data_IF_208590128931
#
_entry.id   IF_208590128931
#
_cell.length_a   1.000
_cell.length_b   1.000
_cell.length_c   1.000
_cell.angle_alpha   90.00
_cell.angle_beta   90.00
_cell.angle_gamma   90.00
#
_symmetry.space_group_name_H-M   'P 1'
#
loop_
_entity.id
_entity.type
_entity.pdbx_description
1 polymer ?
#
# COMPACT_ATOMS: atom_id res chain seq x y z
N UNK A 1 -37.57 -10.25 0.74
CA UNK A 1 -37.15 -8.22 1.11
C UNK A 1 -36.04 -7.23 -0.35
N UNK A 2 -35.82 -8.05 -0.75
CA UNK A 2 -34.62 -7.47 -2.12
C UNK A 2 -35.82 -6.43 -2.34
N UNK A 3 -36.44 -6.51 -2.72
CA UNK A 3 -37.18 -5.26 -3.77
C UNK A 3 -37.71 -4.08 -3.66
N UNK A 4 -37.92 -4.21 -2.47
CA UNK A 4 -38.24 -2.84 -1.27
C UNK A 4 -36.97 -1.41 -1.23
N UNK A 5 -35.77 -2.57 -0.76
CA UNK A 5 -34.64 -1.98 -1.08
C UNK A 5 -33.86 -1.12 -2.21
N UNK A 6 -34.14 -2.62 -3.54
CA UNK A 6 -33.49 -2.05 -4.77
C UNK A 6 -34.43 -0.66 -5.07
N UNK A 7 -35.84 -1.03 -5.23
CA UNK A 7 -36.79 0.22 -4.92
C UNK A 7 -36.47 1.67 -4.95
N UNK A 8 -35.80 1.76 -3.73
CA UNK A 8 -35.21 3.08 -3.24
C UNK A 8 -33.99 3.58 -3.30
N UNK A 9 -32.95 2.50 -3.70
CA UNK A 9 -31.54 2.78 -3.93
C UNK A 9 -31.37 3.12 -5.50
N UNK A 10 -32.19 2.57 -6.32
CA UNK A 10 -32.37 3.05 -7.63
C UNK A 10 -32.41 4.43 -8.20
N UNK A 11 -32.47 5.60 -7.22
CA UNK A 11 -32.42 6.93 -8.15
C UNK A 11 -31.21 7.11 -7.14
N UNK A 12 -30.27 6.70 -6.25
CA UNK A 12 -29.01 7.13 -5.82
C UNK A 12 -28.19 7.02 -6.60
N UNK A 13 -26.80 8.41 -6.88
CA UNK A 13 -25.96 8.00 -7.72
C UNK A 13 -24.93 9.08 -6.81
N UNK A 14 -23.88 8.59 -7.21
CA UNK A 14 -22.53 9.46 -6.93
C UNK A 14 -22.16 10.31 -7.53
N UNK A 15 -22.08 12.01 -7.42
CA UNK A 15 -21.77 12.87 -8.21
C UNK A 15 -20.43 13.51 -8.34
N UNK A 16 -20.23 14.27 -9.12
CA UNK A 16 -18.42 14.79 -9.28
C UNK A 16 -17.85 14.88 -8.29
N UNK A 17 -18.56 15.53 -7.20
CA UNK A 17 -18.19 16.30 -5.47
C UNK A 17 -17.84 14.89 -4.97
N UNK A 18 -18.26 13.74 -5.25
CA UNK A 18 -18.06 12.67 -4.15
C UNK A 18 -19.11 12.59 -3.01
N UNK A 19 -20.04 13.56 -3.34
CA UNK A 19 -21.42 13.16 -2.33
C UNK A 19 -22.11 12.00 -3.00
N UNK A 20 -23.17 11.32 -2.43
CA UNK A 20 -24.20 10.61 -2.51
C UNK A 20 -25.68 11.25 -2.62
N UNK A 21 -25.89 11.32 -3.81
CA UNK A 21 -27.59 12.40 -4.11
C UNK A 21 -28.17 11.53 -4.90
N UNK A 22 -30.18 12.44 -4.16
CA UNK A 22 -31.20 11.79 -4.80
C UNK A 22 -31.60 12.12 -5.89
N UNK A 23 -32.19 11.93 -7.05
CA UNK A 23 -33.32 12.33 -7.45
C UNK A 23 -33.48 13.74 -7.68
N UNK A 24 -33.91 14.28 -6.08
CA UNK A 24 -34.28 15.32 -5.71
C UNK A 24 -33.34 16.24 -5.47
N UNK A 25 -31.99 15.86 -5.50
CA UNK A 25 -30.39 16.92 -5.40
C UNK A 25 -30.34 17.04 -3.68
N UNK A 26 -31.01 15.89 -2.70
CA UNK A 26 -31.10 16.27 -2.04
C UNK A 26 -29.41 15.13 -1.06
N UNK A 27 -28.61 15.67 -0.48
CA UNK A 27 -27.29 14.80 -0.21
C UNK A 27 -27.90 13.79 0.76
N UNK A 28 -27.23 12.76 0.69
CA UNK A 28 -27.51 11.89 1.99
C UNK A 28 -26.27 11.10 2.13
N UNK A 29 -25.32 11.24 1.65
CA UNK A 29 -23.52 11.16 2.08
C UNK A 29 -23.47 11.95 1.77
N UNK A 30 -22.20 12.96 2.33
CA UNK A 30 -21.35 14.08 2.26
C UNK A 30 -19.89 13.13 1.20
N UNK A 31 -19.78 11.84 1.75
CA UNK A 31 -18.09 11.23 0.50
C UNK A 31 -18.88 9.68 0.57
N UNK A 32 -19.10 9.13 -0.19
CA UNK A 32 -19.53 8.12 -0.80
C UNK A 32 -18.04 7.10 0.11
N UNK A 33 -19.28 6.25 0.48
CA UNK A 33 -18.22 4.97 1.57
C UNK A 33 -17.29 5.70 2.32
N UNK A 34 -17.44 7.06 2.56
CA UNK A 34 -16.79 7.74 3.85
C UNK A 34 -15.07 7.65 3.51
N UNK A 35 -14.47 6.68 2.47
CA UNK A 35 -13.44 7.04 1.79
C UNK A 35 -13.25 7.14 0.15
N UNK A 36 -14.40 7.38 -0.19
CA UNK A 36 -14.46 7.36 -1.75
C UNK A 36 -14.59 6.53 -2.88
N UNK A 37 -13.97 4.75 -2.13
CA UNK A 37 -13.35 4.35 -2.76
C UNK A 37 -14.64 3.00 -3.22
N UNK A 38 -14.41 2.57 -4.67
CA UNK A 38 -15.44 2.15 -5.48
C UNK A 38 -15.46 0.24 -4.83
N UNK A 39 -15.95 -0.45 -4.29
CA UNK A 39 -15.81 -1.60 -3.53
C UNK A 39 -15.37 -2.88 -5.03
N UNK A 40 -15.92 -2.98 -5.77
CA UNK A 40 -15.59 -3.24 -6.79
C UNK A 40 -14.50 -3.06 -7.46
N UNK A 41 -13.60 -2.30 -7.34
CA UNK A 41 -12.00 -2.17 -7.58
C UNK A 41 -11.18 -2.88 -6.57
N UNK A 42 -11.54 -2.54 -5.38
CA UNK A 42 -10.96 -2.46 -4.69
C UNK A 42 -10.26 -4.34 -4.33
N UNK A 43 -8.74 -4.47 -4.17
CA UNK A 43 -7.80 -5.45 -4.03
C UNK A 43 -8.00 -6.57 -3.20
N UNK A 44 -8.46 -6.15 -1.79
CA UNK A 44 -8.35 -6.92 -1.01
C UNK A 44 -9.13 -7.94 -0.95
N UNK A 45 -8.99 -8.97 -1.01
CA UNK A 45 -9.79 -10.32 -0.83
C UNK A 45 -10.67 -10.42 0.30
N UNK A 46 -10.38 -10.58 1.90
CA UNK A 46 -10.30 -10.79 2.92
C UNK A 46 -10.67 -9.64 4.35
N UNK A 47 -10.49 -8.66 4.25
CA UNK A 47 -10.96 -7.55 4.79
C UNK A 47 -11.43 -6.22 4.52
N UNK A 48 -11.41 -6.37 3.04
CA UNK A 48 -12.29 -5.34 2.43
C UNK A 48 -11.08 -3.73 2.59
N UNK A 49 -9.76 -4.65 2.44
CA UNK A 49 -8.60 -3.57 2.21
C UNK A 49 -8.78 -3.25 0.62
N UNK A 50 -8.60 -2.02 0.65
CA UNK A 50 -8.45 -1.15 -0.44
C UNK A 50 -7.47 -2.21 -1.62
N UNK A 51 -6.01 -2.45 -0.49
CA UNK A 51 -4.85 -2.55 -1.63
C UNK A 51 -4.71 -3.81 -1.18
N UNK A 52 -4.03 -5.37 -1.82
CA UNK A 52 -3.14 -6.17 -2.17
C UNK A 52 -1.87 -6.42 -2.26
N UNK A 53 -1.20 -5.82 -0.62
CA UNK A 53 -0.31 -4.87 -0.47
C UNK A 53 1.16 -6.13 -0.73
N UNK A 54 1.07 -7.19 -0.10
CA UNK A 54 1.77 -8.57 -0.48
C UNK A 54 2.02 -8.70 -2.13
N UNK A 55 0.95 -8.62 -3.08
CA UNK A 55 1.18 -8.79 -4.41
C UNK A 55 1.29 -7.69 -5.28
N UNK A 56 1.48 -6.41 -4.76
CA UNK A 56 2.28 -5.47 -5.05
C UNK A 56 3.82 -5.23 -4.64
N UNK A 57 3.87 -6.11 -3.60
CA UNK A 57 5.28 -6.13 -3.05
C UNK A 57 6.14 -6.90 -4.11
N UNK A 58 5.23 -7.81 -4.59
CA UNK A 58 5.83 -9.18 -5.33
C UNK A 58 5.80 -8.12 -6.85
N UNK A 59 5.00 -7.56 -7.31
CA UNK A 59 5.01 -6.82 -8.69
C UNK A 59 6.19 -5.94 -8.83
N UNK A 60 6.73 -5.15 -7.32
CA UNK A 60 7.25 -4.39 -7.54
C UNK A 60 9.24 -5.29 -7.53
N UNK A 61 9.26 -6.17 -6.75
CA UNK A 61 10.34 -7.40 -6.55
C UNK A 61 10.54 -7.81 -8.36
N UNK A 62 9.40 -7.91 -9.43
CA UNK A 62 9.48 -8.37 -10.20
C UNK A 62 10.12 -7.31 -11.08
N UNK A 63 9.78 -6.15 -11.04
CA UNK A 63 10.09 -5.43 -11.91
C UNK A 63 11.47 -4.71 -12.23
N UNK A 64 12.19 -5.03 -10.59
CA UNK A 64 13.07 -4.18 -10.79
C UNK A 64 14.16 -5.15 -11.20
N UNK A 65 15.05 -5.47 -12.11
CA UNK A 65 16.27 -5.90 -11.72
C UNK A 65 17.22 -4.96 -10.97
N UNK A 66 17.95 -6.66 -10.40
CA UNK A 66 19.09 -6.39 -9.30
C UNK A 66 20.60 -6.02 -10.03
N UNK A 67 20.60 -3.90 -9.64
CA UNK A 67 21.31 -3.48 -10.54
C UNK A 67 22.30 -3.56 -9.20
N UNK A 68 23.52 -3.28 -9.16
CA UNK A 68 24.92 -3.23 -8.07
C UNK A 68 24.34 -1.93 -6.98
N UNK A 69 22.97 -1.83 -6.64
CA UNK A 69 22.92 -1.26 -5.56
C UNK A 69 23.46 -1.61 -3.88
N UNK A 70 24.07 -0.99 -3.34
CA UNK A 70 23.98 -0.85 -1.87
C UNK A 70 22.91 -1.53 -1.21
N UNK A 71 23.09 -2.62 -0.01
CA UNK A 71 22.19 -3.52 0.79
C UNK A 71 21.99 -2.46 1.42
N UNK A 72 20.40 -2.30 1.89
CA UNK A 72 19.73 -0.99 2.78
C UNK A 72 20.19 -1.93 3.65
N UNK A 73 20.81 -1.57 5.17
CA UNK A 73 20.22 -1.83 6.36
C UNK A 73 18.72 -1.75 6.64
N UNK A 74 18.47 -2.90 8.03
CA UNK A 74 17.01 -2.64 8.50
C UNK A 74 16.44 -1.54 9.27
N UNK A 75 17.56 -1.17 9.70
CA UNK A 75 17.25 0.52 10.10
C UNK A 75 17.33 1.61 8.88
N UNK A 76 17.99 1.76 7.90
CA UNK A 76 17.76 2.50 6.92
C UNK A 76 16.57 2.27 6.18
N UNK A 77 16.07 1.21 5.39
CA UNK A 77 14.88 0.95 5.50
C UNK A 77 13.58 1.08 6.64
N UNK A 78 13.63 1.13 7.28
CA UNK A 78 12.77 2.34 8.80
C UNK A 78 12.60 3.64 8.10
N UNK A 79 13.93 4.11 8.16
CA UNK A 79 13.97 5.53 8.05
C UNK A 79 13.80 6.35 6.57
N UNK A 80 13.69 5.54 5.41
CA UNK A 80 13.38 5.39 4.57
C UNK A 80 11.88 5.22 4.12
N UNK A 81 11.17 4.39 4.88
CA UNK A 81 9.79 4.72 4.98
C UNK A 81 9.23 5.67 5.82
N UNK A 82 9.66 5.78 6.98
CA UNK A 82 9.22 7.19 7.44
C UNK A 82 9.63 8.63 7.05
N UNK A 83 10.32 9.17 6.31
CA UNK A 83 11.03 10.04 5.79
C UNK A 83 10.15 10.33 4.42
N UNK A 84 9.70 8.33 3.84
CA UNK A 84 8.20 8.85 3.28
C UNK A 84 7.32 9.09 3.14
N UNK A 85 6.25 8.44 4.41
CA UNK A 85 5.58 8.83 4.90
C UNK A 85 5.18 9.86 4.86
N UNK A 86 6.21 10.87 5.54
CA UNK A 86 6.32 12.06 6.29
C UNK A 86 6.03 13.50 5.33
N UNK A 87 6.30 12.94 3.86
CA UNK A 87 6.78 13.69 2.58
C UNK A 87 5.48 13.64 2.33
N UNK A 88 4.31 15.05 3.36
CA UNK A 88 3.06 15.00 2.48
C UNK A 88 3.03 15.27 0.86
N UNK A 89 2.68 14.13 -0.06
CA UNK A 89 2.13 14.41 -1.37
C UNK A 89 1.38 15.94 -1.44
N UNK A 90 1.89 17.01 -2.32
CA UNK A 90 1.13 18.31 -2.70
C UNK A 90 -0.18 17.85 -3.32
N UNK A 91 -1.58 17.15 -3.05
CA UNK A 91 -2.34 16.59 -4.07
C UNK A 91 -3.81 17.27 -2.87
N UNK A 92 -4.10 18.21 -3.42
CA UNK A 92 -5.06 19.20 -2.52
C UNK A 92 -6.16 18.88 -1.83
N UNK A 93 -6.52 17.43 -1.50
CA UNK A 93 -7.29 16.68 -1.26
C UNK A 93 -7.23 15.00 -0.75
N UNK A 94 -5.73 14.64 -1.07
CA UNK A 94 -5.34 13.56 -0.80
C UNK A 94 -4.46 12.70 -0.05
N UNK A 95 -4.83 13.44 1.72
CA UNK A 95 -3.90 12.61 2.23
C UNK A 95 -4.43 10.98 2.61
N UNK A 96 -3.24 10.37 2.29
CA UNK A 96 -4.11 9.00 2.75
C UNK A 96 -4.18 8.58 3.96
N UNK A 97 -5.70 7.68 4.01
CA UNK A 97 -6.45 7.33 5.39
C UNK A 97 -5.01 7.26 6.22
N UNK A 98 -5.46 7.35 7.61
CA UNK A 98 -4.45 7.11 8.85
C UNK A 98 -4.34 5.13 8.88
N UNK A 99 -5.86 4.91 8.87
CA UNK A 99 -5.50 3.69 8.45
C UNK A 99 -4.73 2.63 7.67
N UNK A 100 -4.93 3.50 6.07
CA UNK A 100 -3.81 2.99 5.51
C UNK A 100 -2.48 2.91 5.69
N UNK A 101 -1.76 4.26 6.51
CA UNK A 101 -0.29 4.18 6.80
C UNK A 101 0.27 3.43 8.20
N UNK A 102 -0.80 3.12 8.82
CA UNK A 102 -0.99 2.29 9.86
C UNK A 102 -1.06 0.92 9.28
N UNK A 103 -1.47 0.42 8.45
CA UNK A 103 -1.79 -0.80 7.72
C UNK A 103 -0.28 -1.09 7.16
N UNK A 104 -0.43 -0.55 6.27
CA UNK A 104 1.17 -0.29 5.45
C UNK A 104 2.27 -0.05 6.34
N UNK A 105 2.57 0.62 7.62
CA UNK A 105 3.57 0.38 8.41
C UNK A 105 3.66 -1.03 9.49
N UNK A 106 2.38 -1.55 9.90
CA UNK A 106 2.40 -2.53 10.01
C UNK A 106 2.90 -3.97 9.18
N UNK A 107 2.45 -3.41 8.06
CA UNK A 107 3.40 -4.72 6.72
C UNK A 107 4.55 -4.18 6.70
N UNK A 108 4.94 -3.34 6.73
CA UNK A 108 6.63 -3.29 6.55
C UNK A 108 7.08 -3.53 7.34
N UNK A 109 7.27 -3.72 8.56
CA UNK A 109 7.75 -3.76 10.28
C UNK A 109 7.55 -5.06 9.88
N UNK A 110 6.81 -5.73 9.74
CA UNK A 110 6.39 -7.31 9.84
C UNK A 110 7.64 -7.81 8.76
N UNK A 111 7.59 -7.23 7.53
CA UNK A 111 9.00 -7.73 7.11
C UNK A 111 9.64 -7.85 7.00
N UNK A 112 10.18 -6.11 7.28
CA UNK A 112 11.75 -5.52 8.24
C UNK A 112 12.09 -7.08 9.30
N UNK A 113 11.38 -7.23 10.14
CA UNK A 113 11.06 -8.24 11.40
C UNK A 113 12.06 -9.92 10.75
N UNK A 114 10.80 -10.14 9.84
CA UNK A 114 11.14 -11.29 9.02
C UNK A 114 12.84 -11.01 8.39
N UNK A 115 13.11 -10.09 7.56
CA UNK A 115 14.89 -10.01 7.40
C UNK A 115 15.64 -9.91 8.44
N UNK A 116 14.97 -9.34 9.25
CA UNK A 116 16.17 -9.51 10.68
C UNK A 116 16.44 -10.64 11.19
N UNK A 117 15.33 -11.37 11.40
CA UNK A 117 15.24 -13.73 12.04
C UNK A 117 15.88 -13.99 10.78
N UNK A 118 16.21 -13.48 9.23
CA UNK A 118 17.18 -14.32 8.50
C UNK A 118 18.67 -13.89 8.68
N UNK A 119 18.90 -12.64 9.24
CA UNK A 119 20.33 -12.13 9.41
C UNK A 119 20.74 -12.61 10.65
N UNK A 120 20.17 -12.57 11.69
CA UNK A 120 20.58 -13.41 12.61
C UNK A 120 20.82 -14.82 12.29
N UNK A 121 19.96 -15.57 11.95
CA UNK A 121 20.01 -16.94 11.85
C UNK A 121 21.04 -17.43 10.82
N UNK A 122 21.66 -16.62 10.18
CA UNK A 122 22.47 -16.45 8.91
C UNK A 122 24.20 -16.48 9.26
N UNK A 123 24.11 -15.31 10.75
CA UNK A 123 25.23 -14.74 11.10
C UNK A 123 26.05 -14.06 10.27
N UNK A 124 25.36 -13.43 8.97
CA UNK A 124 25.97 -12.64 7.90
C UNK A 124 26.60 -11.16 8.91
N UNK A 125 27.90 -11.25 8.61
CA UNK A 125 28.44 -10.20 8.95
C UNK A 125 28.41 -9.01 7.58
N UNK A 126 28.16 -8.12 8.05
CA UNK A 126 27.89 -6.80 7.15
C UNK A 126 28.63 -7.15 6.24
N UNK A 127 29.85 -7.48 5.46
CA UNK A 127 30.97 -7.09 4.67
C UNK A 127 31.08 -7.80 2.68
N UNK A 128 30.73 -9.36 3.20
CA UNK A 128 30.71 -10.08 1.68
C UNK A 128 29.78 -11.50 1.57
N UNK A 129 29.08 -11.95 2.28
CA UNK A 129 28.69 -12.99 2.22
C UNK A 129 27.37 -13.33 1.68
N UNK A 130 26.68 -12.13 0.99
CA UNK A 130 25.53 -12.26 0.28
C UNK A 130 25.52 -12.99 -0.79
N UNK A 131 26.27 -13.17 -1.17
CA UNK A 131 26.37 -13.81 -2.66
C UNK A 131 25.92 -15.26 -2.97
N UNK A 132 26.68 -15.92 -2.20
CA UNK A 132 26.11 -17.61 -2.39
C UNK A 132 24.95 -18.23 -1.67
N UNK A 133 24.35 -18.09 -1.25
CA UNK A 133 23.41 -18.86 -0.28
C UNK A 133 22.04 -19.16 -0.72
N UNK A 134 21.30 -18.16 -1.39
CA UNK A 134 19.92 -18.22 -1.14
C UNK A 134 19.66 -17.85 -2.84
N UNK A 135 19.90 -18.83 -4.25
CA UNK A 135 18.99 -18.46 -5.60
C UNK A 135 17.55 -18.31 -4.99
N UNK A 136 17.07 -17.21 -5.44
CA UNK A 136 15.49 -16.71 -5.44
C UNK A 136 15.19 -15.66 -4.75
N UNK A 137 15.84 -15.61 -3.43
CA UNK A 137 15.43 -14.72 -2.94
C UNK A 137 16.02 -12.91 -3.33
N UNK A 138 14.78 -12.61 -4.34
CA UNK A 138 15.59 -11.39 -5.15
C UNK A 138 16.00 -10.19 -4.37
N UNK A 139 16.87 -9.03 -3.95
CA UNK A 139 17.05 -8.09 -3.11
C UNK A 139 16.36 -6.76 -2.98
N UNK A 140 16.44 -6.19 -1.59
CA UNK A 140 15.85 -5.32 -1.28
C UNK A 140 16.67 -4.00 -2.01
N UNK A 141 16.60 -3.37 -2.96
CA UNK A 141 17.33 -2.39 -3.76
C UNK A 141 16.94 -0.86 -2.93
N UNK A 142 17.20 -0.21 -2.48
CA UNK A 142 17.09 1.39 -3.06
C UNK A 142 16.39 2.01 -3.47
N UNK A 143 16.23 1.34 -4.91
CA UNK A 143 15.56 1.67 -6.14
C UNK A 143 14.19 0.98 -5.73
N UNK A 144 14.18 -0.54 -5.33
CA UNK A 144 12.93 -1.07 -5.36
C UNK A 144 12.07 -0.72 -4.28
N UNK A 145 12.67 -0.27 -3.18
CA UNK A 145 11.95 0.43 -2.31
C UNK A 145 11.25 1.88 -2.58
N UNK A 146 11.84 2.54 -3.40
CA UNK A 146 11.78 3.78 -3.74
C UNK A 146 10.50 3.87 -4.92
N UNK A 147 10.77 2.47 -5.64
CA UNK A 147 9.52 2.67 -6.74
C UNK A 147 8.55 1.82 -6.20
N UNK A 148 8.51 1.16 -5.15
CA UNK A 148 7.01 0.48 -4.35
C UNK A 148 6.62 1.72 -3.74
N UNK A 149 7.01 2.86 -3.07
CA UNK A 149 6.68 4.21 -2.75
C UNK A 149 6.20 4.91 -3.50
N UNK A 150 6.82 5.03 -4.46
CA UNK A 150 6.04 6.44 -5.53
C UNK A 150 4.97 5.58 -6.69
N UNK A 151 5.04 3.89 -6.77
CA UNK A 151 3.77 3.27 -7.22
C UNK A 151 2.52 3.54 -6.25
N UNK A 152 2.52 3.88 -5.23
CA UNK A 152 1.82 4.43 -3.88
C UNK A 152 1.40 5.78 -3.75
N UNK A 153 2.31 6.80 -4.59
CA UNK A 153 1.75 7.91 -4.76
C UNK A 153 0.58 8.00 -5.26
N UNK A 154 -0.44 6.93 -6.48
CA UNK A 154 -1.41 7.03 -6.96
C UNK A 154 -2.41 6.65 -6.24
N UNK A 155 -2.07 5.97 -5.32
CA UNK A 155 -3.23 5.70 -4.43
C UNK A 155 -3.73 6.61 -2.97
#
# INVERSE_FOLDING_TARGET
MARRLTKVMEDLCVQYDNTVRNSSGCIIQFCYGDDGMDPAVMEGTEDGAPLDLPRLFLKAKATCPARENEYLSPEQVTEMVRSRLSKQDMTLDGSCSVGFKTSLEQFLNKYVEAFRKTHETFLLDDHFCWMIIVPGRRRLCKTYLVLLLDSWKFF
#
